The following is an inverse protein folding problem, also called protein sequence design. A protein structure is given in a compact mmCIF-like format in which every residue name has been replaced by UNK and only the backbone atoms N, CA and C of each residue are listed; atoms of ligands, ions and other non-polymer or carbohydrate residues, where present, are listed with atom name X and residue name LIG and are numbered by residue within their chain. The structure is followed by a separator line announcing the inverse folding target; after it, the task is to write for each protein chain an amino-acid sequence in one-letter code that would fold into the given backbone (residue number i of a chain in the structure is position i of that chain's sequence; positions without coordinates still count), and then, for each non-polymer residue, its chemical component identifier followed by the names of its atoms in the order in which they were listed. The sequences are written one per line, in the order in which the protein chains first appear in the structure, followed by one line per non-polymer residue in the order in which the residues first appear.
data_IF_384714711133
#
_entry.id   IF_384714711133
#
_cell.length_a   1.000
_cell.length_b   1.000
_cell.length_c   1.000
_cell.angle_alpha   90.00
_cell.angle_beta   90.00
_cell.angle_gamma   90.00
#
_symmetry.space_group_name_H-M   'P 1'
#
loop_
_entity.id
_entity.type
_entity.pdbx_description
1 polymer ?
#
# COMPACT_ATOMS: atom_id res chain seq x y z
N UNK A 1 -28.19 -13.22 -14.51
CA UNK A 1 -26.22 -13.92 -15.26
C UNK A 1 -27.08 -14.50 -16.94
N UNK A 2 -27.85 -15.39 -17.33
CA UNK A 2 -27.91 -15.49 -18.71
C UNK A 2 -28.54 -14.05 -19.29
N UNK A 3 -29.02 -13.25 -18.48
CA UNK A 3 -29.92 -11.54 -19.18
C UNK A 3 -28.79 -11.15 -19.80
N UNK A 4 -27.23 -10.85 -18.97
CA UNK A 4 -25.89 -10.09 -18.87
C UNK A 4 -25.43 -10.98 -20.07
N UNK A 5 -25.19 -12.05 -20.00
CA UNK A 5 -24.74 -12.69 -21.17
C UNK A 5 -25.62 -12.42 -22.97
N UNK A 6 -26.59 -12.59 -22.62
CA UNK A 6 -27.58 -12.63 -23.67
C UNK A 6 -27.28 -10.90 -24.19
N UNK A 7 -26.86 -10.00 -23.27
CA UNK A 7 -27.26 -8.73 -24.00
C UNK A 7 -25.84 -7.98 -24.09
N UNK A 8 -25.00 -8.34 -23.55
CA UNK A 8 -23.18 -7.68 -23.87
C UNK A 8 -22.48 -8.75 -24.60
N UNK A 9 -22.33 -9.86 -24.62
CA UNK A 9 -21.57 -11.06 -25.41
C UNK A 9 -20.32 -10.71 -24.64
N UNK A 10 -19.94 -10.59 -23.62
CA UNK A 10 -18.73 -10.86 -22.96
C UNK A 10 -19.05 -11.74 -21.68
N UNK A 11 -18.27 -12.83 -21.38
CA UNK A 11 -17.92 -13.46 -20.02
C UNK A 11 -16.70 -13.28 -18.87
N UNK A 12 -16.62 -12.86 -18.23
CA UNK A 12 -15.56 -12.78 -16.93
C UNK A 12 -15.91 -13.35 -15.82
N UNK A 13 -15.76 -14.36 -15.25
CA UNK A 13 -15.94 -14.81 -13.24
C UNK A 13 -14.22 -14.87 -13.26
N UNK A 14 -13.76 -14.31 -11.50
CA UNK A 14 -12.71 -14.64 -10.88
C UNK A 14 -13.17 -15.57 -10.02
N UNK A 15 -12.39 -16.88 -10.00
CA UNK A 15 -12.52 -18.00 -8.87
C UNK A 15 -11.39 -18.19 -8.24
N UNK A 16 -11.03 -17.32 -7.47
CA UNK A 16 -9.85 -17.87 -6.34
C UNK A 16 -9.80 -18.41 -5.40
N UNK A 17 -10.16 -19.79 -5.52
CA UNK A 17 -10.07 -20.86 -4.30
C UNK A 17 -8.48 -21.66 -4.77
N UNK A 18 -8.06 -21.29 -3.53
CA UNK A 18 -6.69 -22.53 -3.38
C UNK A 18 -6.86 -23.79 -3.13
N UNK A 19 -6.83 -24.85 -3.68
CA UNK A 19 -7.18 -26.12 -3.69
C UNK A 19 -6.24 -26.55 -3.33
N UNK A 20 -7.04 -27.57 -2.44
CA UNK A 20 -5.80 -28.55 -1.35
C UNK A 20 -5.01 -29.27 -2.22
N UNK A 21 -5.02 -29.48 -3.53
CA UNK A 21 -4.11 -30.12 -4.07
C UNK A 21 -2.90 -29.35 -4.55
N UNK A 22 -3.11 -27.94 -4.55
CA UNK A 22 -1.99 -26.99 -4.83
C UNK A 22 -1.04 -26.94 -3.04
N UNK A 23 -1.78 -26.78 -2.11
CA UNK A 23 -1.01 -26.92 -0.66
C UNK A 23 -0.26 -28.61 -0.66
N UNK A 24 -0.64 -29.19 -1.41
CA UNK A 24 0.09 -30.54 -1.25
C UNK A 24 1.08 -30.43 -2.23
N UNK A 25 1.14 -29.81 -3.54
CA UNK A 25 2.35 -29.36 -4.73
C UNK A 25 3.73 -28.87 -3.60
N UNK A 26 3.18 -27.61 -2.96
CA UNK A 26 3.64 -26.85 -2.32
C UNK A 26 4.80 -27.41 -1.04
N UNK A 27 4.40 -28.69 -0.23
CA UNK A 27 4.82 -29.44 0.29
C UNK A 27 5.84 -30.54 -0.39
N UNK A 28 6.01 -30.78 -1.68
CA UNK A 28 7.04 -31.59 -2.39
C UNK A 28 5.77 -33.14 -2.72
N UNK A 29 4.88 -32.85 -2.72
CA UNK A 29 4.32 -34.21 -2.76
C UNK A 29 3.54 -34.49 -4.35
N UNK A 30 3.37 -35.93 -4.66
CA UNK A 30 3.03 -36.08 -6.10
C UNK A 30 1.81 -35.96 -6.25
N UNK A 31 1.56 -34.86 -7.21
CA UNK A 31 0.02 -34.38 -7.91
C UNK A 31 -0.02 -35.39 -9.26
N UNK A 32 -1.53 -36.17 -9.25
CA UNK A 32 -1.48 -36.52 -10.82
C UNK A 32 -2.89 -35.78 -11.25
N UNK A 33 -3.12 -35.57 -12.40
CA UNK A 33 -3.75 -35.12 -13.34
C UNK A 33 -5.42 -34.48 -13.21
N UNK A 34 -5.73 -33.75 -13.83
CA UNK A 34 -6.59 -32.50 -13.72
C UNK A 34 -6.91 -31.74 -12.72
N UNK A 35 -5.89 -31.95 -11.77
CA UNK A 35 -5.87 -30.46 -10.37
C UNK A 35 -4.79 -29.93 -10.36
N UNK A 36 -4.71 -29.46 -11.81
CA UNK A 36 -3.86 -28.07 -11.94
C UNK A 36 -4.71 -26.99 -12.22
N UNK A 37 -5.12 -26.22 -11.22
CA UNK A 37 -5.57 -25.06 -11.77
C UNK A 37 -5.28 -24.20 -12.28
N UNK A 38 -5.73 -23.70 -13.62
CA UNK A 38 -4.64 -22.78 -14.32
C UNK A 38 -5.30 -21.53 -14.19
N UNK A 39 -4.32 -20.57 -14.04
CA UNK A 39 -4.56 -18.99 -13.94
C UNK A 39 -5.06 -18.76 -15.52
N UNK A 40 -6.61 -18.74 -15.75
CA UNK A 40 -6.58 -18.72 -17.00
C UNK A 40 -7.40 -16.89 -17.36
N UNK A 41 -5.72 -16.32 -18.15
CA UNK A 41 -6.04 -14.88 -18.73
C UNK A 41 -6.99 -14.95 -20.17
N UNK A 42 -8.46 -14.92 -20.39
CA UNK A 42 -9.14 -14.63 -21.30
C UNK A 42 -8.94 -13.31 -21.79
N UNK A 43 -8.08 -13.67 -23.35
CA UNK A 43 -8.11 -12.62 -24.11
C UNK A 43 -9.16 -12.74 -25.30
N UNK A 44 -9.44 -11.24 -25.19
CA UNK A 44 -10.44 -11.48 -26.79
C UNK A 44 -9.52 -11.51 -28.06
N UNK A 45 -10.19 -12.67 -28.92
CA UNK A 45 -10.04 -12.72 -30.08
C UNK A 45 -9.10 -11.65 -31.08
N UNK A 46 -9.56 -10.74 -31.29
CA UNK A 46 -9.93 -9.53 -32.18
C UNK A 46 -8.58 -9.14 -31.46
N UNK A 47 -8.06 -8.80 -29.90
CA UNK A 47 -6.68 -8.30 -29.43
C UNK A 47 -5.93 -9.55 -30.18
N UNK A 48 -5.89 -10.72 -29.85
CA UNK A 48 -4.47 -11.61 -30.11
C UNK A 48 -4.93 -11.67 -31.44
N UNK A 49 -5.65 -11.33 -32.45
CA UNK A 49 -5.23 -11.24 -34.30
C UNK A 49 -4.66 -9.98 -34.36
N UNK A 50 -4.67 -8.58 -33.78
CA UNK A 50 -4.41 -7.24 -34.07
C UNK A 50 -3.06 -7.63 -33.18
N UNK A 51 -2.24 -8.07 -32.51
CA UNK A 51 -1.17 -8.13 -32.45
C UNK A 51 0.03 -8.83 -33.28
N UNK A 52 -1.10 -10.76 -33.39
CA UNK A 52 -0.13 -11.36 -34.00
C UNK A 52 0.18 -10.72 -35.01
N UNK A 53 -0.53 -9.63 -36.70
CA UNK A 53 -0.61 -8.80 -37.46
C UNK A 53 1.27 -8.02 -37.16
N UNK A 54 0.91 -7.51 -35.94
CA UNK A 54 1.64 -6.76 -35.32
C UNK A 54 3.05 -7.38 -35.12
N UNK A 55 2.99 -8.49 -34.56
CA UNK A 55 4.26 -9.39 -34.93
C UNK A 55 4.95 -9.92 -35.57
N UNK A 56 4.26 -10.19 -36.67
CA UNK A 56 4.62 -10.64 -37.91
C UNK A 56 5.30 -9.03 -38.68
N UNK A 57 4.54 -8.18 -38.90
CA UNK A 57 5.12 -7.38 -39.51
C UNK A 57 6.34 -6.79 -39.15
N UNK A 58 6.66 -6.90 -38.04
CA UNK A 58 8.02 -7.08 -37.46
C UNK A 58 9.06 -7.95 -37.35
N UNK A 59 8.53 -8.79 -38.21
CA UNK A 59 9.34 -10.05 -38.44
C UNK A 59 10.52 -10.83 -37.08
N UNK A 60 9.01 -10.94 -36.14
CA UNK A 60 9.09 -11.73 -35.09
C UNK A 60 10.15 -11.21 -34.40
N UNK A 61 10.33 -10.30 -34.17
CA UNK A 61 11.10 -9.64 -33.34
C UNK A 61 10.50 -8.99 -31.72
N UNK A 62 9.38 -9.34 -31.83
CA UNK A 62 8.90 -9.62 -30.44
C UNK A 62 7.82 -10.64 -29.91
N UNK A 63 7.69 -11.00 -28.31
CA UNK A 63 7.31 -12.16 -27.87
C UNK A 63 5.51 -12.21 -28.54
N UNK A 64 5.04 -13.19 -28.88
CA UNK A 64 3.69 -13.56 -28.99
C UNK A 64 2.82 -13.19 -27.90
N UNK A 65 1.26 -12.87 -27.56
CA UNK A 65 0.89 -12.24 -26.55
C UNK A 65 0.62 -13.83 -25.68
N UNK A 66 0.51 -14.80 -26.25
CA UNK A 66 0.63 -16.52 -25.50
C UNK A 66 1.80 -16.49 -24.81
N UNK A 67 2.80 -16.03 -25.34
CA UNK A 67 4.33 -16.04 -24.52
C UNK A 67 4.65 -15.31 -23.45
N UNK A 68 3.99 -13.80 -23.54
CA UNK A 68 3.68 -12.77 -22.55
C UNK A 68 2.69 -13.04 -21.56
N UNK A 69 1.59 -13.81 -21.67
CA UNK A 69 0.68 -14.17 -20.67
C UNK A 69 1.43 -15.09 -19.67
N UNK A 70 1.97 -16.11 -20.85
CA UNK A 70 2.80 -17.10 -19.51
C UNK A 70 3.67 -16.55 -18.65
N UNK A 71 4.65 -15.86 -19.36
CA UNK A 71 5.41 -15.24 -18.47
C UNK A 71 5.16 -14.08 -17.39
N UNK A 72 4.00 -13.27 -17.52
CA UNK A 72 3.40 -12.81 -16.41
C UNK A 72 2.78 -13.97 -15.28
N UNK A 73 2.11 -14.99 -15.77
CA UNK A 73 1.42 -15.84 -15.13
C UNK A 73 3.17 -16.49 -14.35
N UNK A 74 3.88 -16.96 -14.86
CA UNK A 74 5.26 -17.75 -14.24
C UNK A 74 5.82 -16.82 -13.19
N UNK A 75 5.82 -15.22 -13.74
CA UNK A 75 6.16 -13.98 -12.76
C UNK A 75 5.40 -14.01 -11.62
N UNK A 76 4.33 -14.19 -11.79
CA UNK A 76 3.12 -14.17 -10.61
C UNK A 76 3.46 -15.23 -9.35
N UNK A 77 3.54 -16.47 -9.51
CA UNK A 77 3.74 -17.90 -9.34
C UNK A 77 5.09 -17.73 -8.43
N UNK A 78 5.90 -16.96 -9.18
CA UNK A 78 6.99 -16.59 -8.40
C UNK A 78 7.20 -15.82 -7.25
N UNK A 79 6.65 -14.90 -7.60
CA UNK A 79 6.03 -14.05 -6.56
C UNK A 79 4.85 -14.22 -5.22
N UNK A 80 4.40 -15.31 -5.61
CA UNK A 80 2.92 -16.01 -4.59
C UNK A 80 3.82 -17.08 -3.78
N UNK A 81 4.87 -17.14 -4.18
CA UNK A 81 5.55 -18.46 -3.92
C UNK A 81 6.85 -18.31 -2.72
N UNK A 82 7.07 -16.93 -2.88
CA UNK A 82 7.70 -15.78 -2.06
C UNK A 82 7.51 -14.86 -0.88
N UNK A 83 7.34 -15.55 0.36
CA UNK A 83 6.97 -14.25 1.31
C UNK A 83 7.30 -12.86 0.48
N UNK A 84 6.36 -11.64 0.26
CA UNK A 84 6.82 -10.73 -0.45
C UNK A 84 7.40 -9.76 1.03
N UNK A 85 8.77 -9.89 0.66
CA UNK A 85 8.99 -8.86 2.11
C UNK A 85 9.61 -7.65 1.73
N UNK A 86 9.15 -6.01 2.44
CA UNK A 86 9.39 -5.00 1.99
C UNK A 86 10.77 -4.48 1.08
N UNK A 87 11.98 -5.21 0.68
CA UNK A 87 12.91 -5.05 0.16
C UNK A 87 12.20 -5.71 -1.17
N UNK A 88 11.90 -6.87 -1.47
CA UNK A 88 11.20 -7.24 -2.43
C UNK A 88 10.35 -6.52 -3.14
N UNK A 89 9.18 -5.78 -2.88
CA UNK A 89 8.67 -4.84 -2.66
C UNK A 89 9.24 -3.41 -3.64
N UNK A 90 9.95 -3.04 -2.78
CA UNK A 90 10.66 -1.55 -3.11
C UNK A 90 11.60 -1.90 -4.29
N UNK A 91 11.89 -3.34 -4.54
CA UNK A 91 12.94 -3.43 -5.38
C UNK A 91 11.46 -3.79 -7.03
N UNK A 92 10.48 -4.71 -6.77
CA UNK A 92 9.59 -4.40 -7.77
C UNK A 92 8.99 -3.40 -8.33
N UNK A 93 8.62 -2.06 -6.92
CA UNK A 93 8.30 -0.90 -7.41
C UNK A 93 8.91 -0.37 -8.67
N UNK A 94 10.47 -0.28 -7.92
CA UNK A 94 11.64 0.43 -8.88
C UNK A 94 11.69 -0.36 -10.67
N UNK A 95 11.64 -1.17 -9.92
CA UNK A 95 11.29 -2.26 -11.92
C UNK A 95 10.21 -2.31 -12.37
N UNK A 96 9.27 -1.75 -12.20
CA UNK A 96 8.38 -1.36 -12.76
C UNK A 96 8.26 0.01 -12.84
N UNK A 97 8.56 0.85 -12.50
CA UNK A 97 8.83 2.29 -12.04
C UNK A 97 9.43 3.39 -13.56
N UNK A 98 10.77 2.27 -13.66
CA UNK A 98 11.70 2.58 -14.48
C UNK A 98 11.35 2.21 -16.43
N UNK A 99 10.15 1.50 -16.55
CA UNK A 99 9.87 1.70 -17.51
C UNK A 99 8.40 1.81 -17.93
N UNK A 100 7.80 1.82 -17.02
CA UNK A 100 6.62 3.21 -16.96
C UNK A 100 7.28 4.56 -17.23
N UNK A 101 8.46 5.02 -16.16
CA UNK A 101 9.17 6.30 -16.62
C UNK A 101 9.35 6.89 -18.05
N UNK A 102 10.11 5.48 -18.87
CA UNK A 102 10.56 5.07 -20.43
C UNK A 102 9.32 5.54 -21.17
N UNK A 103 8.60 4.63 -21.03
CA UNK A 103 7.50 4.63 -22.16
C UNK A 103 6.74 6.42 -21.76
N UNK A 104 6.35 6.53 -20.57
CA UNK A 104 5.66 8.25 -20.54
C UNK A 104 6.18 9.18 -21.18
N UNK A 105 7.93 9.09 -21.08
CA UNK A 105 8.69 10.20 -21.67
C UNK A 105 8.39 10.05 -23.25
N UNK A 106 8.60 8.72 -23.66
CA UNK A 106 8.83 8.42 -25.30
C UNK A 106 7.18 8.47 -25.87
N UNK A 107 6.38 8.45 -25.28
CA UNK A 107 4.57 9.10 -25.21
C UNK A 107 4.85 10.58 -25.37
N UNK A 108 5.11 11.11 -24.49
CA UNK A 108 5.50 12.77 -24.89
C UNK A 108 6.07 13.12 -25.71
N UNK A 109 7.62 12.66 -25.89
CA UNK A 109 8.32 13.45 -26.89
C UNK A 109 7.76 12.95 -27.94
N UNK A 110 7.19 11.72 -28.44
CA UNK A 110 6.21 11.97 -29.43
C UNK A 110 5.21 12.92 -29.70
N UNK A 111 4.49 12.77 -28.59
CA UNK A 111 3.04 14.14 -28.78
C UNK A 111 3.76 15.33 -28.99
N UNK A 112 4.92 15.55 -28.33
CA UNK A 112 5.54 17.18 -28.60
C UNK A 112 6.17 17.38 -30.03
N UNK A 113 6.99 16.15 -30.54
CA UNK A 113 7.83 16.57 -31.44
C UNK A 113 7.34 15.99 -33.11
N UNK A 114 6.22 15.00 -32.56
CA UNK A 114 5.77 14.62 -34.07
C UNK A 114 4.53 14.64 -34.36
N UNK A 115 3.55 15.60 -33.72
CA UNK A 115 2.55 15.60 -33.66
C UNK A 115 1.49 15.73 -34.82
N UNK A 116 2.26 16.36 -35.70
CA UNK A 116 1.12 17.23 -36.78
C UNK A 116 2.01 16.43 -37.92
N UNK A 117 2.73 14.65 -37.86
CA UNK A 117 3.49 13.76 -38.73
C UNK A 117 2.30 12.91 -38.10
N UNK A 118 1.35 12.72 -37.21
CA UNK A 118 0.60 11.70 -36.92
C UNK A 118 -0.71 11.43 -36.64
N UNK A 119 -1.48 10.56 -37.87
CA UNK A 119 -2.82 10.34 -38.01
C UNK A 119 -3.40 10.72 -36.99
N UNK A 120 -4.87 10.86 -36.77
CA UNK A 120 -5.69 10.95 -35.37
C UNK A 120 -6.12 9.97 -34.83
N UNK A 121 -5.97 8.66 -35.74
CA UNK A 121 -5.66 7.22 -34.73
C UNK A 121 -4.88 6.71 -34.22
N UNK A 122 -3.38 7.48 -34.16
CA UNK A 122 -2.12 7.05 -33.59
C UNK A 122 -2.27 7.99 -33.04
N UNK A 123 -2.52 9.08 -32.72
CA UNK A 123 -2.45 10.52 -31.27
C UNK A 123 -3.17 9.76 -30.09
N UNK A 124 -4.65 9.34 -30.85
CA UNK A 124 -5.52 8.90 -29.45
C UNK A 124 -4.96 7.46 -29.09
N UNK A 125 -4.28 6.39 -29.69
CA UNK A 125 -3.57 5.83 -29.30
C UNK A 125 -2.81 5.76 -28.15
N UNK A 126 -1.89 6.59 -28.52
CA UNK A 126 -0.63 7.47 -27.70
C UNK A 126 -1.13 7.81 -26.26
N UNK A 127 -2.00 8.96 -26.74
CA UNK A 127 -3.00 9.12 -25.22
C UNK A 127 -3.33 8.63 -24.61
N UNK A 128 -4.60 6.86 -24.86
CA UNK A 128 -4.53 5.90 -24.17
C UNK A 128 -3.59 5.39 -23.64
N UNK A 129 -1.79 5.21 -24.42
CA UNK A 129 -1.06 4.64 -23.41
C UNK A 129 -0.64 5.64 -22.52
N UNK A 130 -0.49 6.51 -22.28
CA UNK A 130 0.25 7.63 -20.97
C UNK A 130 -1.10 7.38 -20.17
N UNK A 131 -2.14 7.66 -20.31
CA UNK A 131 -3.29 7.74 -19.61
C UNK A 131 -3.57 6.23 -18.70
N UNK A 132 -3.47 5.32 -19.49
CA UNK A 132 -3.06 3.91 -18.90
C UNK A 132 -1.63 3.75 -18.09
N UNK A 133 -0.31 4.44 -18.26
CA UNK A 133 0.78 4.67 -17.68
C UNK A 133 0.46 5.60 -16.41
N UNK A 134 -0.20 6.60 -16.79
CA UNK A 134 -0.36 7.42 -15.10
C UNK A 134 -1.25 6.30 -14.23
N UNK A 135 -2.19 5.69 -14.72
CA UNK A 135 -3.42 5.04 -14.08
C UNK A 135 -2.73 3.73 -12.99
N UNK A 136 -1.24 3.20 -13.57
CA UNK A 136 -0.64 2.29 -13.26
C UNK A 136 -0.06 2.76 -12.39
N UNK A 137 0.91 3.97 -12.35
CA UNK A 137 1.41 4.70 -11.71
C UNK A 137 1.26 4.89 -10.61
N UNK A 138 -0.28 5.38 -10.32
CA UNK A 138 -1.39 5.52 -8.81
C UNK A 138 -1.51 4.35 -8.19
N UNK A 139 -1.45 3.00 -8.56
CA UNK A 139 -1.66 1.84 -8.28
C UNK A 139 -0.71 1.07 -7.93
N UNK A 140 0.54 1.42 -8.62
CA UNK A 140 1.81 1.04 -7.86
C UNK A 140 2.20 1.79 -6.61
N UNK A 141 1.89 3.34 -6.33
CA UNK A 141 2.26 3.79 -5.58
C UNK A 141 1.54 3.75 -4.40
N UNK A 142 -0.28 3.48 -4.42
CA UNK A 142 -0.82 2.98 -3.60
C UNK A 142 -0.20 1.81 -2.77
N UNK A 143 -0.23 0.89 -4.02
CA UNK A 143 0.26 -0.25 -3.24
C UNK A 143 1.47 -0.20 -2.34
N UNK A 144 2.34 0.52 -2.86
CA UNK A 144 3.55 0.71 -1.87
C UNK A 144 3.41 1.64 -0.22
N UNK A 145 2.36 2.28 -0.71
CA UNK A 145 1.78 3.52 0.83
C UNK A 145 1.64 2.35 1.61
N UNK A 146 0.60 1.72 1.13
CA UNK A 146 0.05 0.12 2.39
C UNK A 146 0.58 -0.45 2.62
N UNK A 147 1.99 -1.09 1.72
CA UNK A 147 2.89 -2.34 2.37
C UNK A 147 4.31 -1.46 3.53
N UNK A 148 4.38 0.22 2.95
CA UNK A 148 5.01 0.90 3.66
C UNK A 148 4.78 0.85 5.43
N UNK A 149 3.87 0.73 5.39
CA UNK A 149 3.04 0.42 6.70
C UNK A 149 3.67 -0.92 7.47
N UNK A 150 4.39 -1.63 6.97
CA UNK A 150 5.17 -3.01 7.53
C UNK A 150 6.36 -2.82 8.17
N UNK A 151 7.42 -2.12 7.63
CA UNK A 151 8.05 -2.48 8.01
C UNK A 151 9.28 -0.30 8.32
N UNK A 152 8.82 0.36 8.05
CA UNK A 152 9.64 1.36 8.05
C UNK A 152 8.92 1.86 9.84
N UNK A 153 10.37 2.23 10.03
CA UNK A 153 9.92 2.97 12.21
C UNK A 153 9.55 4.59 11.41
N UNK A 154 8.21 4.68 11.54
CA UNK A 154 7.51 5.88 11.72
C UNK A 154 7.75 6.17 12.73
N UNK A 155 8.13 8.18 12.54
CA UNK A 155 8.34 8.78 13.41
C UNK A 155 7.04 8.90 14.38
N UNK A 156 5.92 8.89 14.21
CA UNK A 156 5.12 8.98 15.09
C UNK A 156 4.00 7.92 15.03
N UNK A 157 3.36 7.65 15.82
CA UNK A 157 2.01 6.88 16.55
C UNK A 157 1.13 7.72 16.86
N UNK A 158 0.20 7.85 16.35
CA UNK A 158 -0.70 8.66 16.51
C UNK A 158 -2.00 7.66 16.50
N UNK A 159 -2.68 7.74 17.98
CA UNK A 159 -3.38 6.82 18.38
C UNK A 159 -5.36 7.66 19.06
N UNK A 160 -6.02 7.64 18.16
CA UNK A 160 -7.10 8.49 18.87
C UNK A 160 -8.30 7.85 17.62
N UNK A 161 -9.45 8.05 18.45
CA UNK A 161 -11.21 7.71 17.59
C UNK A 161 -11.71 8.69 17.23
N UNK A 162 -11.19 9.99 17.53
CA UNK A 162 -11.72 10.69 16.38
C UNK A 162 -10.85 11.20 14.92
N UNK A 163 -11.72 10.67 13.99
CA UNK A 163 -11.20 10.86 12.56
C UNK A 163 -10.64 12.51 12.11
N UNK A 164 -11.33 13.32 12.70
CA UNK A 164 -10.64 14.72 12.74
C UNK A 164 -9.46 15.14 13.03
N UNK A 165 -9.14 14.65 14.44
CA UNK A 165 -8.26 14.78 15.29
C UNK A 165 -7.08 14.18 14.80
N UNK A 166 -7.26 12.98 14.41
CA UNK A 166 -6.28 12.09 13.33
C UNK A 166 -5.91 12.99 12.28
N UNK A 167 -6.52 13.48 11.05
CA UNK A 167 -6.22 14.80 10.27
C UNK A 167 -5.35 15.65 10.66
N UNK A 168 -6.15 16.28 11.16
CA UNK A 168 -5.37 17.55 11.85
C UNK A 168 -4.14 16.97 12.03
N UNK A 169 -3.72 16.11 13.00
CA UNK A 169 -1.95 15.75 13.34
C UNK A 169 -1.35 15.22 12.28
N UNK A 170 -1.88 14.24 11.01
CA UNK A 170 -1.54 13.95 10.80
C UNK A 170 -0.52 14.81 9.40
N UNK A 171 -1.61 15.78 9.02
CA UNK A 171 -1.63 16.84 7.74
C UNK A 171 -0.44 17.84 8.04
N UNK A 172 -0.87 18.10 9.71
CA UNK A 172 0.87 18.98 10.58
C UNK A 172 1.94 18.04 10.80
N UNK A 173 2.32 16.68 10.64
CA UNK A 173 2.96 15.88 10.63
C UNK A 173 3.55 16.16 9.04
N UNK A 174 2.86 15.38 8.52
CA UNK A 174 3.56 15.43 6.86
C UNK A 174 3.73 16.60 6.13
N UNK A 175 3.32 18.02 6.76
CA UNK A 175 3.94 19.18 6.46
C UNK A 175 5.29 19.42 6.87
N UNK A 176 5.91 18.92 8.07
CA UNK A 176 7.28 19.23 8.21
C UNK A 176 7.80 18.20 8.38
N UNK A 177 7.40 16.90 7.10
CA UNK A 177 8.20 16.11 6.51
C UNK A 177 8.47 14.79 7.43
N UNK A 178 7.57 14.83 8.63
CA UNK A 178 7.78 13.64 9.44
C UNK A 178 6.86 12.32 8.89
N UNK A 179 7.25 11.25 9.28
CA UNK A 179 6.65 10.01 9.32
C UNK A 179 5.51 9.80 9.71
N UNK A 180 4.73 9.00 9.67
CA UNK A 180 3.54 8.79 10.53
C UNK A 180 2.80 7.58 10.46
N UNK A 181 2.03 6.94 11.43
CA UNK A 181 1.45 5.93 11.32
C UNK A 181 -0.04 6.40 11.93
N UNK A 182 -1.47 5.92 12.21
CA UNK A 182 -2.64 6.69 12.66
C UNK A 182 -2.89 4.99 13.09
N UNK A 183 -4.04 5.43 14.26
CA UNK A 183 -5.25 4.21 14.24
C UNK A 183 -6.03 4.70 15.12
N UNK A 184 -7.18 4.13 15.16
CA UNK A 184 -8.33 4.61 15.92
C UNK A 184 -8.83 3.68 17.14
N UNK A 185 -8.01 2.51 17.41
CA UNK A 185 -8.21 2.23 18.58
C UNK A 185 -6.94 1.87 19.53
N UNK A 186 -6.75 1.93 20.46
CA UNK A 186 -6.08 1.01 21.39
C UNK A 186 -5.37 -0.30 21.19
N UNK A 187 -6.37 -1.51 21.07
CA UNK A 187 -5.74 -2.55 20.42
C UNK A 187 -5.20 -2.43 19.56
N UNK A 188 -5.64 -2.14 18.19
CA UNK A 188 -4.75 -1.53 16.62
C UNK A 188 -3.36 -1.07 17.23
N UNK A 189 -3.58 -0.15 18.07
CA UNK A 189 -2.02 0.37 18.51
C UNK A 189 -0.99 -0.28 18.89
N UNK A 190 -1.32 -1.10 19.99
CA UNK A 190 -0.82 -2.68 20.88
C UNK A 190 -0.37 -3.37 19.93
N UNK A 191 -1.17 -4.42 18.99
CA UNK A 191 -0.62 -4.89 18.02
C UNK A 191 0.23 -4.30 16.61
N UNK A 192 -0.07 -3.26 16.82
CA UNK A 192 1.18 -2.12 16.18
C UNK A 192 2.82 -2.05 16.63
N UNK A 193 2.50 -1.76 17.71
CA UNK A 193 3.60 -1.97 18.78
C UNK A 193 4.32 -3.00 18.74
N UNK A 194 3.84 -4.49 18.81
CA UNK A 194 4.94 -5.35 18.73
C UNK A 194 5.10 -5.71 17.14
N UNK A 195 5.05 -4.80 16.12
CA UNK A 195 5.60 -5.43 14.95
C UNK A 195 6.68 -3.74 14.41
N UNK A 196 6.47 -2.73 15.11
CA UNK A 196 7.50 -1.72 15.08
C UNK A 196 7.42 -0.56 16.18
N UNK A 197 8.64 0.12 15.86
CA UNK A 197 8.73 0.98 17.15
C UNK A 197 9.30 2.69 16.63
N UNK A 198 7.97 3.00 17.02
CA UNK A 198 7.80 4.33 16.59
C UNK A 198 8.81 5.50 17.77
N UNK A 199 8.93 6.61 17.38
CA UNK A 199 9.92 7.57 18.11
C UNK A 199 8.90 8.24 19.01
N UNK A 200 7.91 8.10 18.39
CA UNK A 200 6.96 8.72 19.96
C UNK A 200 5.21 8.42 19.17
N UNK A 201 4.84 8.45 20.48
CA UNK A 201 3.34 7.63 20.41
C UNK A 201 3.02 9.02 21.07
N UNK A 202 1.86 9.88 20.11
CA UNK A 202 0.54 10.41 20.88
C UNK A 202 -0.51 9.63 20.82
N UNK A 203 -1.46 9.50 22.16
CA UNK A 203 -2.04 9.22 22.96
C UNK A 203 -3.27 9.17 23.26
N UNK A 204 -4.27 9.25 22.84
CA UNK A 204 -5.79 10.19 23.09
C UNK A 204 -5.94 8.90 24.53
N UNK A 205 -6.46 9.66 25.48
CA UNK A 205 -6.59 8.85 27.46
C UNK A 205 -8.24 8.41 26.48
N UNK A 206 -9.32 9.14 26.20
CA UNK A 206 -10.65 8.74 25.57
C UNK A 206 -10.90 8.15 24.81
N UNK A 207 -10.61 6.40 24.66
CA UNK A 207 -10.66 5.53 23.38
C UNK A 207 -12.28 4.57 23.93
N UNK A 208 -12.72 3.84 22.65
CA UNK A 208 -13.98 3.71 23.41
C UNK A 208 -13.84 2.13 23.83
N UNK A 209 -12.70 1.72 23.70
CA UNK A 209 -12.67 -0.10 24.10
C UNK A 209 -11.47 -0.10 25.55
N UNK A 210 -10.23 1.06 25.40
CA UNK A 210 -9.42 0.62 26.69
C UNK A 210 -8.90 2.54 26.57
N UNK A 211 -9.01 2.62 28.47
CA UNK A 211 -8.50 4.07 28.54
C UNK A 211 -7.40 4.24 28.15
N UNK A 212 -6.91 5.13 27.79
CA UNK A 212 -5.45 5.61 27.33
C UNK A 212 -4.24 5.42 28.13
N UNK A 213 -4.81 5.73 29.48
CA UNK A 213 -3.99 5.59 30.71
C UNK A 213 -3.70 4.06 30.89
N UNK A 214 -4.58 2.71 30.45
CA UNK A 214 -4.16 1.58 30.69
C UNK A 214 -3.14 1.14 29.37
N UNK A 215 -3.09 1.56 28.23
CA UNK A 215 -2.61 1.52 27.37
C UNK A 215 -1.20 1.92 27.39
N UNK A 216 -1.05 3.27 28.12
CA UNK A 216 0.15 3.77 28.46
C UNK A 216 0.96 3.11 29.67
N UNK A 217 0.14 2.13 30.77
CA UNK A 217 0.87 1.40 31.32
C UNK A 217 1.69 0.39 31.03
N UNK A 218 0.80 -0.42 29.62
CA UNK A 218 1.23 -1.88 29.19
C UNK A 218 2.35 -1.29 28.49
N UNK A 219 2.53 -0.29 27.49
CA UNK A 219 3.49 0.12 26.78
C UNK A 219 4.79 0.54 28.00
N UNK A 220 4.57 1.06 29.28
CA UNK A 220 5.58 1.42 30.29
C UNK A 220 6.08 0.35 31.03
N UNK A 221 5.54 -0.66 31.08
CA UNK A 221 5.52 -2.20 31.53
C UNK A 221 6.45 -3.01 30.75
N UNK A 222 6.17 -3.03 29.46
CA UNK A 222 7.01 -3.47 28.24
C UNK A 222 8.54 -3.18 28.06
N UNK A 223 9.39 -3.98 28.36
CA UNK A 223 11.08 -4.43 28.54
C UNK A 223 11.28 -3.04 26.95
N UNK A 224 10.63 -3.86 25.90
CA UNK A 224 10.61 -3.40 24.24
C UNK A 224 9.67 -2.17 24.24
N UNK A 225 9.30 -1.70 24.94
CA UNK A 225 8.64 -0.27 24.88
C UNK A 225 8.49 0.66 25.59
N UNK A 226 8.89 0.15 26.80
CA UNK A 226 9.04 1.57 28.30
C UNK A 226 10.11 2.87 27.97
N UNK A 227 10.72 2.65 27.28
CA UNK A 227 11.91 3.87 26.47
C UNK A 227 10.77 4.72 25.29
N UNK A 228 10.00 4.33 24.97
CA UNK A 228 9.44 5.03 24.08
C UNK A 228 8.55 6.26 24.71
N UNK A 229 8.86 7.23 24.17
CA UNK A 229 7.96 8.42 24.31
C UNK A 229 6.53 8.36 24.54
N UNK A 230 5.96 8.48 25.16
CA UNK A 230 4.38 8.44 25.17
C UNK A 230 3.71 9.75 25.48
N UNK A 231 3.11 10.56 24.63
CA UNK A 231 2.80 11.82 25.20
C UNK A 231 0.81 11.94 25.06
N UNK A 232 -0.22 12.18 25.86
CA UNK A 232 -1.17 12.20 25.87
C UNK A 232 -1.41 13.18 24.79
N UNK A 233 -3.02 12.81 24.66
CA UNK A 233 -3.43 14.23 23.48
C UNK A 233 -4.97 13.57 23.87
N UNK A 234 -5.21 15.11 24.54
CA UNK A 234 -6.70 14.81 25.38
C UNK A 234 -7.36 15.92 25.31
N UNK A 235 -8.98 15.83 25.53
CA UNK A 235 -9.81 17.16 26.03
C UNK A 235 -10.06 17.29 27.27
N UNK A 236 -9.37 15.95 28.08
CA UNK A 236 -9.59 16.15 29.98
C UNK A 236 -8.85 17.08 30.19
N UNK A 237 -9.42 17.45 31.45
CA UNK A 237 -8.49 19.21 32.01
C UNK A 237 -7.09 18.38 32.20
N UNK A 238 -6.25 20.02 32.37
CA UNK A 238 -4.61 19.45 32.36
C UNK A 238 -4.66 18.94 34.31
N UNK A 239 -5.18 19.67 34.71
CA UNK A 239 -4.78 19.03 36.47
C UNK A 239 -5.34 17.38 36.68
N UNK A 240 -6.22 16.84 35.63
CA UNK A 240 -6.31 15.52 36.23
C UNK A 240 -5.49 14.42 35.18
N UNK A 241 -4.42 15.00 34.18
CA UNK A 241 -3.74 14.33 33.45
C UNK A 241 -2.32 14.80 34.50
N UNK A 242 -1.99 15.86 34.79
CA UNK A 242 -0.88 15.93 35.03
C UNK A 242 -0.66 15.02 36.47
N UNK A 243 -1.44 14.30 37.38
CA UNK A 243 -1.59 13.01 37.99
C UNK A 243 -1.47 12.24 37.40
N UNK A 244 -2.27 11.92 36.66
CA UNK A 244 -2.08 10.77 35.31
C UNK A 244 -0.34 9.96 35.01
N UNK A 245 0.10 11.56 34.69
CA UNK A 245 1.78 11.25 33.87
C UNK A 245 2.38 10.44 35.11
N UNK A 246 2.71 10.55 36.12
CA UNK A 246 3.14 10.11 37.12
C UNK A 246 2.86 8.49 37.82
N UNK A 247 1.61 8.41 37.59
CA UNK A 247 1.37 6.86 37.57
C UNK A 247 1.45 6.18 36.70
N UNK A 248 1.41 6.73 35.29
CA UNK A 248 1.32 5.88 34.53
C UNK A 248 2.48 5.87 33.38
N UNK A 249 3.95 6.92 34.29
CA UNK A 249 4.79 6.61 33.07
C UNK A 249 5.11 7.52 31.71
N UNK A 250 4.09 8.15 31.61
CA UNK A 250 4.09 8.73 30.31
C UNK A 250 5.09 10.49 30.67
N UNK A 251 5.08 11.01 29.03
CA UNK A 251 6.13 12.01 29.45
C UNK A 251 5.90 13.35 29.08
N UNK A 252 4.58 13.60 28.98
CA UNK A 252 3.86 14.69 28.97
C UNK A 252 2.39 14.50 28.25
N UNK A 253 1.56 15.62 28.23
CA UNK A 253 0.30 15.42 27.18
C UNK A 253 0.26 17.08 26.60
N UNK A 254 -0.49 16.88 25.43
CA UNK A 254 -1.11 18.31 24.64
C UNK A 254 -2.72 18.43 24.96
N UNK A 255 -3.14 19.38 24.83
CA UNK A 255 -4.55 19.66 24.80
C UNK A 255 -5.38 19.71 23.83
N UNK A 256 -6.15 19.54 23.82
CA UNK A 256 -7.09 19.26 22.18
C UNK A 256 -7.84 20.47 23.06
N UNK A 257 -8.62 21.63 21.80
CA UNK A 257 -7.50 21.78 20.73
C UNK A 257 -6.22 21.78 20.38
N UNK A 258 -5.50 21.55 19.75
CA UNK A 258 -4.31 21.23 19.87
C UNK A 258 -3.37 22.86 19.53
N UNK A 259 -2.30 23.13 20.59
CA UNK A 259 -1.61 24.66 20.00
C UNK A 259 -0.27 24.02 19.44
N UNK A 260 -0.22 24.34 18.41
CA UNK A 260 1.32 23.17 17.33
C UNK A 260 2.37 24.14 18.00
N UNK A 261 2.22 25.18 18.39
CA UNK A 261 3.73 25.76 19.27
C UNK A 261 4.33 24.70 19.82
N UNK A 262 3.43 24.22 20.95
CA UNK A 262 4.03 23.22 21.78
C UNK A 262 4.52 21.58 21.28
N UNK A 263 4.33 21.49 20.40
CA UNK A 263 4.81 20.33 19.28
C UNK A 263 6.52 20.69 18.91
N UNK A 264 6.57 21.56 19.27
CA UNK A 264 8.34 22.20 19.03
C UNK A 264 8.95 21.37 19.72
N UNK A 265 8.61 20.81 21.12
CA UNK A 265 9.75 19.65 21.98
C UNK A 265 9.62 17.93 21.27
N UNK A 266 8.44 17.91 20.59
CA UNK A 266 8.80 16.08 19.80
C UNK A 266 9.37 16.48 18.69
N UNK A 267 10.06 17.50 18.12
CA UNK A 267 10.66 17.53 17.32
C UNK A 267 11.87 17.02 17.14
N UNK A 268 12.34 17.90 18.48
CA UNK A 268 13.66 17.50 18.80
C UNK A 268 13.79 15.68 19.73
N UNK A 269 12.97 15.38 19.99
CA UNK A 269 12.95 13.89 20.28
C UNK A 269 12.87 13.14 19.05
N UNK A 270 12.60 13.66 17.92
CA UNK A 270 12.91 12.97 16.92
C UNK A 270 13.92 13.24 15.59
N UNK A 271 15.17 14.19 16.50
CA UNK A 271 16.20 14.47 15.95
C UNK A 271 17.28 13.66 16.44
#
# INVERSE_FOLDING_TARGET
MKKYEEETGKFAIWRGNITESFKKWQKGEKVYGEDKERITILLAEATKLKWQRFVDIKKRKFPTISKLVRKAVGYYIDIGSKNVDIKTMSGLSHDLKEPLTAIKGFTDLILEKHRDDLTLEVLFNIKEINDQCLALERVINNALSEYETESSEYDILIVDDDAFAIKVLSDFFKLRNRSYKSVQSGLEALQILEKALPKIILLDIILPEMDGYEICKIIKSDDQLKHLPVFYITAVASFEVEKKIQETGADGFFLKPFNFAEFELLFKLLS
#
